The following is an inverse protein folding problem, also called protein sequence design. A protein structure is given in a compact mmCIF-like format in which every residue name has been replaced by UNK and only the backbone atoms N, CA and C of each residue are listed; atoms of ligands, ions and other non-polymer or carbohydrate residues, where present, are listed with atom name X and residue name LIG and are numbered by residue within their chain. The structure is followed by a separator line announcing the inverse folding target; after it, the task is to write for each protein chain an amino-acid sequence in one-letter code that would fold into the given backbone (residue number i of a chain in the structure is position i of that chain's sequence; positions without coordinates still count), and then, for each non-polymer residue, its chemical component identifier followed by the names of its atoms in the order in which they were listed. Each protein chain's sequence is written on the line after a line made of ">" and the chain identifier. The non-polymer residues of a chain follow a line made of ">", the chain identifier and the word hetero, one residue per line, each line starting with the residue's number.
data_IF_611716910600
#
_entry.id   IF_611716910600
#
_cell.length_a   1.000
_cell.length_b   1.000
_cell.length_c   1.000
_cell.angle_alpha   90.00
_cell.angle_beta   90.00
_cell.angle_gamma   90.00
#
_symmetry.space_group_name_H-M   'P 1'
#
loop_
_entity.id
_entity.type
_entity.pdbx_description
1 polymer ?
#
# COMPACT_ATOMS: atom_id res chain seq x y z
N UNK A 1 65.15 -64.51 -36.17
CA UNK A 1 64.15 -65.80 -37.32
C UNK A 1 63.03 -66.04 -35.64
N UNK A 2 61.84 -65.74 -35.99
CA UNK A 2 60.77 -66.67 -35.59
C UNK A 2 60.15 -66.77 -34.08
N UNK A 3 59.25 -65.58 -33.71
CA UNK A 3 57.96 -66.42 -33.76
C UNK A 3 57.87 -67.12 -32.18
N UNK A 4 57.11 -66.39 -30.63
CA UNK A 4 55.90 -67.36 -30.27
C UNK A 4 55.31 -66.33 -29.39
N UNK A 5 54.16 -66.09 -28.92
CA UNK A 5 53.48 -65.87 -27.95
C UNK A 5 53.53 -67.15 -26.61
N UNK A 6 53.09 -66.83 -25.81
CA UNK A 6 51.74 -66.94 -25.54
C UNK A 6 51.23 -66.15 -23.72
N UNK A 7 50.02 -65.71 -23.80
CA UNK A 7 49.56 -65.08 -22.86
C UNK A 7 49.72 -65.62 -21.75
N UNK A 8 49.27 -64.49 -20.54
CA UNK A 8 48.97 -64.47 -19.50
C UNK A 8 48.14 -63.66 -18.67
N UNK A 9 47.30 -63.66 -17.69
CA UNK A 9 46.53 -63.10 -17.25
C UNK A 9 46.88 -61.82 -16.38
N UNK A 10 46.65 -60.57 -16.45
CA UNK A 10 46.34 -59.88 -15.18
C UNK A 10 44.78 -59.22 -15.77
N UNK A 11 44.34 -58.86 -14.82
CA UNK A 11 43.73 -57.84 -14.30
C UNK A 11 42.99 -57.78 -13.17
N UNK A 12 43.54 -56.94 -12.30
CA UNK A 12 42.62 -56.67 -10.68
C UNK A 12 42.04 -55.89 -10.81
N UNK A 13 40.31 -55.94 -10.58
CA UNK A 13 39.51 -54.93 -11.25
C UNK A 13 39.10 -54.29 -9.52
N UNK A 14 39.64 -53.42 -9.36
CA UNK A 14 38.87 -52.21 -8.77
C UNK A 14 37.57 -52.25 -7.92
N UNK A 15 37.57 -51.36 -6.70
CA UNK A 15 36.52 -51.43 -6.06
C UNK A 15 35.09 -50.24 -6.77
N UNK A 16 34.51 -50.55 -6.89
CA UNK A 16 33.46 -49.31 -7.24
C UNK A 16 32.80 -48.79 -5.83
N UNK A 17 32.47 -47.93 -4.92
CA UNK A 17 32.33 -47.26 -4.16
C UNK A 17 30.69 -46.61 -4.75
N UNK A 18 29.54 -46.90 -4.15
CA UNK A 18 28.48 -46.60 -5.25
C UNK A 18 28.24 -45.27 -4.09
N UNK A 19 28.30 -44.10 -4.40
CA UNK A 19 27.49 -43.00 -3.30
C UNK A 19 26.25 -42.63 -3.80
N UNK A 20 25.49 -43.35 -3.24
CA UNK A 20 24.14 -42.83 -3.51
C UNK A 20 23.86 -41.14 -2.77
N UNK A 21 23.56 -40.55 -3.99
CA UNK A 21 23.19 -39.45 -3.42
C UNK A 21 21.14 -38.94 -3.45
N UNK A 22 21.02 -38.91 -1.99
CA UNK A 22 19.76 -39.03 -1.51
C UNK A 22 19.72 -37.42 -1.78
N UNK A 23 18.68 -37.32 -2.37
CA UNK A 23 17.93 -35.96 -3.02
C UNK A 23 16.60 -35.73 -2.01
N UNK A 24 16.76 -34.99 -0.60
CA UNK A 24 16.04 -34.37 -0.02
C UNK A 24 14.88 -33.62 -0.94
N UNK A 25 13.99 -33.70 -0.72
CA UNK A 25 13.03 -32.82 -1.35
C UNK A 25 12.51 -31.58 -0.27
N UNK A 26 13.37 -29.88 -1.20
CA UNK A 26 13.04 -28.89 -0.44
C UNK A 26 11.94 -28.66 -0.19
N UNK A 27 11.38 -28.67 1.15
CA UNK A 27 10.29 -28.20 1.42
C UNK A 27 10.19 -26.42 1.35
N UNK A 28 9.42 -26.08 0.43
CA UNK A 28 8.98 -24.63 0.82
C UNK A 28 8.61 -24.21 2.20
N UNK A 29 9.66 -23.71 2.87
CA UNK A 29 9.37 -22.78 3.97
C UNK A 29 8.11 -21.61 3.76
N UNK A 30 6.82 -21.79 4.16
CA UNK A 30 5.74 -21.15 3.77
C UNK A 30 5.91 -20.24 5.42
N UNK A 31 6.64 -19.21 4.99
CA UNK A 31 6.42 -18.35 6.16
C UNK A 31 4.98 -18.24 6.83
N UNK A 32 5.16 -17.45 7.78
CA UNK A 32 3.76 -17.93 8.88
C UNK A 32 2.63 -16.63 8.11
N UNK A 33 1.52 -17.58 7.93
CA UNK A 33 0.45 -17.19 7.51
C UNK A 33 0.48 -15.62 8.14
N UNK A 34 -0.16 -14.69 8.19
CA UNK A 34 -0.57 -13.65 9.28
C UNK A 34 -1.97 -13.92 9.48
N UNK A 35 -2.64 -13.56 10.85
CA UNK A 35 -3.25 -14.00 11.61
C UNK A 35 -4.31 -13.53 10.71
N UNK A 36 -5.74 -13.62 10.48
CA UNK A 36 -6.94 -12.74 9.95
C UNK A 36 -6.99 -11.61 10.87
N UNK A 37 -7.33 -10.19 10.70
CA UNK A 37 -7.32 -9.72 11.20
C UNK A 37 -8.79 -9.90 12.71
N UNK A 38 -8.68 -9.30 13.65
CA UNK A 38 -10.15 -9.76 14.38
C UNK A 38 -11.00 -9.56 14.13
N UNK A 39 -12.46 -9.95 13.71
CA UNK A 39 -13.42 -10.07 13.70
C UNK A 39 -14.12 -8.51 13.84
N UNK A 40 -14.73 -8.00 12.91
CA UNK A 40 -14.77 -6.38 13.16
C UNK A 40 -13.80 -5.55 12.48
N UNK A 41 -12.59 -5.66 12.21
CA UNK A 41 -11.96 -5.10 12.05
C UNK A 41 -12.00 -3.74 10.90
N UNK A 42 -11.84 -2.59 11.03
CA UNK A 42 -12.58 -1.86 10.33
C UNK A 42 -11.34 -1.42 9.27
N UNK A 43 -11.63 -1.83 7.79
CA UNK A 43 -10.92 -1.52 6.68
C UNK A 43 -11.05 -0.07 5.84
N UNK A 44 -9.84 0.70 5.12
CA UNK A 44 -9.80 1.52 4.95
C UNK A 44 -9.26 1.40 3.04
N UNK A 45 -10.21 1.34 2.28
CA UNK A 45 -9.16 1.64 0.91
C UNK A 45 -9.75 2.62 -0.14
N UNK A 46 -8.38 3.00 -0.63
CA UNK A 46 -8.53 3.74 -1.31
C UNK A 46 -8.35 2.90 -2.81
N UNK A 47 -9.55 3.30 -3.15
CA UNK A 47 -9.78 2.92 -4.67
C UNK A 47 -9.39 3.45 -5.90
N UNK A 48 -9.14 3.64 -6.27
CA UNK A 48 -8.44 5.10 -7.66
C UNK A 48 -9.24 4.69 -8.47
N UNK A 49 -9.56 5.61 -9.81
CA UNK A 49 -10.09 5.30 -10.84
C UNK A 49 -9.28 5.29 -11.84
N UNK A 50 -9.11 4.56 -12.69
CA UNK A 50 -8.01 4.29 -13.80
C UNK A 50 -8.27 5.64 -14.96
N UNK A 51 -9.38 6.02 -14.81
CA UNK A 51 -9.76 6.87 -15.73
C UNK A 51 -9.95 8.63 -15.90
N UNK A 52 -9.77 8.73 -14.03
CA UNK A 52 -9.77 10.09 -13.60
C UNK A 52 -9.40 10.12 -12.46
N UNK A 53 -7.95 9.99 -12.25
CA UNK A 53 -7.28 10.01 -10.62
C UNK A 53 -8.18 11.11 -9.56
N UNK A 54 -8.71 12.49 -10.13
CA UNK A 54 -9.15 13.37 -9.24
C UNK A 54 -10.60 12.53 -8.79
N UNK A 55 -11.16 11.68 -9.68
CA UNK A 55 -12.64 10.97 -8.98
C UNK A 55 -12.39 10.01 -8.66
N UNK A 56 -11.74 9.26 -7.89
CA UNK A 56 -11.33 8.19 -6.95
C UNK A 56 -12.50 7.85 -5.22
N UNK A 57 -12.22 6.70 -5.40
CA UNK A 57 -13.41 6.59 -3.93
C UNK A 57 -12.42 6.29 -2.61
N UNK A 58 -12.97 6.57 -1.69
CA UNK A 58 -12.47 6.00 -0.28
C UNK A 58 -12.90 5.40 0.60
N UNK A 59 -13.01 3.90 0.55
CA UNK A 59 -14.30 3.42 1.45
C UNK A 59 -14.23 2.44 2.45
N UNK A 60 -14.70 2.18 3.50
CA UNK A 60 -15.06 1.96 4.71
C UNK A 60 -15.01 0.97 4.92
N UNK A 61 -15.11 -0.29 5.12
CA UNK A 61 -15.67 -1.37 5.24
C UNK A 61 -15.62 -1.74 6.74
N UNK A 62 -16.24 -2.30 7.27
CA UNK A 62 -16.38 -2.60 8.48
C UNK A 62 -16.43 -4.46 8.81
N UNK A 63 -16.06 -5.10 9.78
CA UNK A 63 -15.33 -6.71 9.56
C UNK A 63 -15.60 -7.09 8.21
N UNK A 64 -15.77 -8.51 7.78
CA UNK A 64 -15.58 -9.24 6.65
C UNK A 64 -16.70 -8.81 5.80
N UNK A 65 -17.22 -7.42 5.85
CA UNK A 65 -18.48 -6.95 4.90
C UNK A 65 -17.66 -6.53 3.27
N UNK A 66 -18.03 -7.23 2.72
CA UNK A 66 -17.55 -6.27 1.12
C UNK A 66 -18.59 -5.47 0.73
N UNK A 67 -19.56 -5.23 1.13
CA UNK A 67 -20.36 -3.84 0.71
C UNK A 67 -19.97 -2.67 2.09
N UNK A 68 -19.06 -1.44 1.10
CA UNK A 68 -18.68 -0.55 2.04
C UNK A 68 -20.13 0.12 3.03
N UNK A 69 -19.66 0.61 4.08
CA UNK A 69 -20.26 1.01 5.03
C UNK A 69 -20.48 2.52 5.02
N UNK A 70 -19.11 3.00 4.57
CA UNK A 70 -19.03 4.35 3.55
C UNK A 70 -17.98 4.28 2.54
N UNK A 71 -18.60 5.40 1.75
CA UNK A 71 -18.14 5.96 0.44
C UNK A 71 -18.09 7.03 0.00
N UNK A 72 -17.12 7.86 0.02
CA UNK A 72 -16.00 9.23 -0.05
C UNK A 72 -15.79 9.87 -1.56
N UNK A 73 -16.10 10.34 -2.17
CA UNK A 73 -15.29 10.78 -3.20
C UNK A 73 -13.91 11.39 -2.84
N UNK A 74 -12.84 10.97 -3.45
CA UNK A 74 -11.12 11.28 -2.93
C UNK A 74 -10.83 11.86 -4.45
N UNK A 75 -10.19 12.10 -4.58
CA UNK A 75 -8.66 12.42 -5.38
C UNK A 75 -7.75 12.22 -5.21
N UNK A 76 -6.50 12.18 -6.01
CA UNK A 76 -4.82 11.66 -5.91
C UNK A 76 -4.32 12.30 -7.17
N UNK A 77 -3.00 12.83 -6.96
CA UNK A 77 -2.53 13.26 -8.03
C UNK A 77 -3.44 14.45 -8.77
N UNK A 78 -2.36 14.72 -9.79
CA UNK A 78 -3.26 16.08 -10.77
C UNK A 78 -3.68 15.15 -12.04
N UNK A 79 -4.43 14.47 -11.49
CA UNK A 79 -4.86 13.64 -13.48
C UNK A 79 -3.70 12.62 -13.86
N UNK A 80 -2.90 12.02 -13.37
CA UNK A 80 -1.73 11.69 -13.68
C UNK A 80 -1.49 10.07 -13.03
N UNK A 81 -1.73 9.40 -13.70
CA UNK A 81 -1.76 7.95 -13.20
C UNK A 81 -0.26 6.65 -13.02
N UNK A 82 0.87 7.79 -13.48
CA UNK A 82 2.19 7.54 -13.14
C UNK A 82 2.63 7.56 -11.65
N UNK A 83 2.48 6.52 -10.97
CA UNK A 83 2.79 6.93 -9.25
C UNK A 83 4.35 7.13 -9.04
N UNK A 84 5.19 7.12 -9.76
CA UNK A 84 6.65 7.34 -9.84
C UNK A 84 6.17 9.08 -10.38
N UNK A 85 5.61 8.78 -10.85
CA UNK A 85 5.62 10.43 -11.01
C UNK A 85 5.51 11.97 -10.08
N UNK A 86 7.06 12.20 -9.46
CA UNK A 86 7.08 12.93 -8.43
C UNK A 86 6.02 14.24 -8.32
N UNK A 87 5.48 14.11 -6.75
CA UNK A 87 4.44 15.41 -6.67
C UNK A 87 3.17 15.87 -7.98
N UNK A 88 3.30 14.75 -8.95
CA UNK A 88 1.96 14.61 -9.67
C UNK A 88 1.39 13.82 -9.73
N UNK A 89 1.57 12.42 -9.87
CA UNK A 89 1.48 11.06 -9.99
C UNK A 89 0.38 10.75 -8.99
N UNK A 90 -0.22 9.88 -8.85
CA UNK A 90 -1.49 9.44 -7.83
C UNK A 90 -0.34 8.11 -6.99
N UNK A 91 -0.98 8.10 -5.62
CA UNK A 91 -0.77 6.96 -5.18
C UNK A 91 -0.46 5.79 -5.63
N UNK A 92 0.42 5.17 -5.02
CA UNK A 92 1.08 3.87 -5.44
C UNK A 92 -0.11 2.55 -4.86
N UNK A 93 0.03 1.85 -5.89
CA UNK A 93 -0.78 0.64 -4.65
C UNK A 93 0.03 -0.28 -3.86
N UNK A 94 -1.00 -0.87 -3.11
CA UNK A 94 -0.78 -1.54 -1.60
C UNK A 94 -1.09 -1.18 -0.39
N UNK A 95 -0.03 -1.39 1.06
CA UNK A 95 -0.78 -1.64 1.49
C UNK A 95 0.27 -0.28 2.42
N UNK A 96 -0.51 0.57 2.93
CA UNK A 96 0.28 1.66 3.43
C UNK A 96 -0.28 1.86 4.83
N UNK A 97 0.97 1.76 6.18
CA UNK A 97 0.72 1.83 7.42
C UNK A 97 0.29 3.32 7.21
N UNK A 98 -0.42 3.31 8.59
CA UNK A 98 -0.64 4.38 9.32
C UNK A 98 0.09 5.11 10.67
N UNK A 99 0.64 6.10 9.95
CA UNK A 99 1.54 6.97 11.04
C UNK A 99 1.64 7.71 11.98
N UNK A 100 0.24 8.20 11.66
CA UNK A 100 -0.13 9.46 12.57
C UNK A 100 -2.10 9.85 12.20
N UNK A 101 -2.53 10.06 12.90
CA UNK A 101 -3.77 10.65 12.99
C UNK A 101 -4.00 12.21 13.66
N UNK A 102 -4.61 13.19 13.01
CA UNK A 102 -4.81 14.30 13.48
C UNK A 102 -5.58 15.08 13.37
N UNK A 103 -6.73 15.28 13.90
CA UNK A 103 -7.39 17.02 13.73
C UNK A 103 -6.92 18.31 13.70
N UNK A 104 -5.88 18.39 14.28
CA UNK A 104 -5.01 19.53 14.57
C UNK A 104 -3.96 19.50 13.94
N UNK A 105 -3.19 18.97 12.83
CA UNK A 105 -1.78 19.28 12.04
C UNK A 105 -1.68 20.05 11.89
N UNK A 106 -0.33 20.87 11.93
CA UNK A 106 0.00 21.56 11.22
C UNK A 106 1.34 21.67 10.54
N UNK A 107 1.29 21.16 9.96
CA UNK A 107 2.59 21.57 8.50
C UNK A 107 2.74 22.43 7.40
N UNK A 108 3.37 22.87 7.63
CA UNK A 108 3.49 23.77 5.74
C UNK A 108 2.86 23.78 5.12
N UNK A 109 2.10 22.74 3.96
CA UNK A 109 1.29 22.96 3.06
C UNK A 109 -0.18 22.29 3.90
N UNK A 110 -0.55 20.62 4.75
CA UNK A 110 -1.07 20.41 5.33
C UNK A 110 -1.29 21.02 6.83
N UNK A 111 -2.71 21.34 6.86
CA UNK A 111 -3.51 21.65 7.90
C UNK A 111 -5.15 20.72 8.22
N UNK A 112 -5.28 20.70 9.64
CA UNK A 112 -6.58 20.29 10.43
C UNK A 112 -6.57 18.91 10.48
N UNK A 113 -7.55 18.17 9.31
CA UNK A 113 -7.37 16.84 9.57
C UNK A 113 -6.77 16.26 8.98
N UNK A 114 -5.81 15.24 9.71
CA UNK A 114 -5.00 14.54 8.56
C UNK A 114 -4.30 13.29 8.95
N UNK A 115 -3.94 12.22 8.00
CA UNK A 115 -3.88 10.97 8.39
C UNK A 115 -2.56 10.66 7.59
N UNK A 116 -1.27 11.19 8.06
CA UNK A 116 -0.21 10.69 7.71
C UNK A 116 -0.33 8.69 7.40
N UNK A 117 0.53 8.65 6.31
CA UNK A 117 0.36 7.46 6.03
C UNK A 117 2.34 7.19 5.63
N UNK A 118 2.99 6.13 5.61
CA UNK A 118 4.45 5.45 5.32
C UNK A 118 4.90 5.74 4.24
N UNK A 119 6.04 5.53 4.15
CA UNK A 119 6.89 6.13 2.95
C UNK A 119 6.50 5.02 1.84
N UNK A 120 6.46 4.96 0.74
CA UNK A 120 6.29 3.75 0.15
C UNK A 120 7.00 3.93 -1.19
N UNK A 121 7.73 2.91 -2.13
CA UNK A 121 8.20 2.86 -3.37
C UNK A 121 7.41 2.74 -4.32
N UNK A 122 7.57 3.77 -5.54
CA UNK A 122 6.19 3.61 -5.97
C UNK A 122 6.44 2.18 -6.80
N UNK A 123 5.72 2.12 -7.86
CA UNK A 123 5.48 0.54 -8.33
C UNK A 123 6.79 -0.04 -9.39
N UNK A 124 7.55 0.90 -9.75
CA UNK A 124 8.78 1.10 -10.97
C UNK A 124 9.92 0.78 -9.55
N UNK A 125 9.82 1.14 -8.75
CA UNK A 125 10.83 0.94 -7.33
C UNK A 125 11.86 2.31 -7.61
N UNK A 126 11.60 3.38 -8.50
CA UNK A 126 12.55 4.13 -8.84
C UNK A 126 12.76 5.36 -7.66
N UNK A 127 11.28 5.78 -7.37
CA UNK A 127 11.15 6.72 -6.65
C UNK A 127 10.33 6.36 -5.49
N UNK A 128 11.00 6.51 -4.00
CA UNK A 128 10.35 6.56 -2.71
C UNK A 128 8.97 8.03 -2.72
N UNK A 129 7.86 7.86 -2.81
CA UNK A 129 6.68 8.61 -1.60
C UNK A 129 6.87 8.97 -0.87
N UNK A 130 7.27 9.94 -0.28
CA UNK A 130 7.46 10.45 1.39
C UNK A 130 6.40 11.43 1.84
N UNK A 131 6.03 11.44 2.88
CA UNK A 131 4.97 12.78 3.00
C UNK A 131 3.72 12.80 3.23
N UNK A 132 3.49 11.30 2.49
CA UNK A 132 2.07 11.00 1.79
C UNK A 132 0.84 11.15 2.94
N UNK A 133 -0.46 11.90 3.02
CA UNK A 133 -1.54 12.20 3.70
C UNK A 133 -2.76 11.28 3.04
N UNK A 134 -3.67 11.55 3.93
CA UNK A 134 -5.18 11.64 3.84
C UNK A 134 -5.50 12.74 4.50
N UNK A 135 -5.39 13.91 3.69
CA UNK A 135 -6.28 15.33 4.08
C UNK A 135 -7.03 16.22 3.15
N UNK A 136 -7.52 17.35 3.87
CA UNK A 136 -8.59 18.62 3.27
C UNK A 136 -7.30 19.65 2.88
N UNK A 137 -8.38 20.75 2.47
CA UNK A 137 -7.91 21.96 2.60
C UNK A 137 -8.76 22.67 3.39
N UNK A 138 -8.14 23.00 4.77
CA UNK A 138 -9.06 23.90 6.17
C UNK A 138 -7.62 24.32 6.54
N UNK A 139 -8.39 25.33 7.59
CA UNK A 139 -7.38 25.70 8.53
C UNK A 139 -6.69 24.39 9.82
N UNK A 140 -6.11 25.19 10.49
CA UNK A 140 -5.36 23.86 11.49
C UNK A 140 -6.40 23.34 12.46
N UNK A 141 -7.12 24.13 12.63
CA UNK A 141 -9.21 23.60 13.59
C UNK A 141 -9.93 23.06 12.78
N UNK A 142 -9.38 22.77 11.98
CA UNK A 142 -10.39 22.14 10.83
C UNK A 142 -11.57 23.05 10.15
N UNK A 143 -11.96 24.60 10.32
CA UNK A 143 -12.23 25.52 10.22
C UNK A 143 -12.18 25.70 8.29
N UNK A 144 -13.30 26.15 7.20
CA UNK A 144 -13.08 27.01 6.31
C UNK A 144 -12.06 27.82 6.23
N UNK A 145 -10.51 27.98 5.43
CA UNK A 145 -9.41 28.99 5.46
C UNK A 145 -10.36 29.98 4.14
N UNK A 146 -9.72 31.35 4.23
CA UNK A 146 -9.56 32.06 2.80
C UNK A 146 -8.84 32.06 1.94
N UNK A 147 -7.83 31.48 1.88
CA UNK A 147 -6.74 31.62 0.80
C UNK A 147 -7.08 30.20 0.15
N UNK A 148 -6.39 29.75 -1.22
CA UNK A 148 -7.14 28.81 -2.33
C UNK A 148 -6.13 27.41 -1.21
N UNK A 149 -5.04 27.46 -0.34
CA UNK A 149 -4.35 26.13 0.19
C UNK A 149 -5.35 25.79 1.25
N UNK A 150 -6.37 26.58 1.33
CA UNK A 150 -7.21 26.23 2.67
C UNK A 150 -8.36 26.43 2.69
N UNK A 151 -9.05 26.69 1.37
CA UNK A 151 -10.23 27.35 0.98
C UNK A 151 -10.72 25.83 -0.16
N UNK A 152 -11.83 25.09 0.14
CA UNK A 152 -12.36 24.11 -0.44
C UNK A 152 -13.23 25.06 -1.02
N UNK A 153 -13.09 24.84 -2.89
CA UNK A 153 -13.62 25.93 -3.73
C UNK A 153 -14.64 24.83 -4.37
N UNK A 154 -14.04 23.42 -4.61
CA UNK A 154 -15.15 22.66 -4.88
C UNK A 154 -14.12 21.48 -6.07
N UNK A 155 -14.52 20.59 -7.65
CA UNK A 155 -14.04 19.61 -8.00
C UNK A 155 -12.40 19.42 -8.02
N UNK A 156 -11.92 20.98 -8.38
CA UNK A 156 -10.50 20.72 -8.39
C UNK A 156 -9.21 20.80 -7.08
N UNK A 157 -9.74 20.84 -5.99
CA UNK A 157 -8.95 20.47 -4.82
C UNK A 157 -9.11 19.19 -4.10
N UNK A 158 -9.97 18.07 -5.21
CA UNK A 158 -9.64 16.62 -5.15
C UNK A 158 -7.78 16.71 -5.75
N UNK A 159 -7.40 17.63 -6.50
CA UNK A 159 -5.94 17.38 -7.08
C UNK A 159 -4.98 17.50 -6.13
N UNK A 160 -3.90 16.92 -6.04
CA UNK A 160 -3.04 16.71 -5.22
C UNK A 160 -1.50 16.48 -5.29
N UNK A 161 -0.51 16.52 -4.67
CA UNK A 161 0.96 16.15 -5.24
C UNK A 161 0.98 14.32 -5.03
N UNK A 162 0.06 13.99 -5.14
CA UNK A 162 0.23 11.99 -4.38
C UNK A 162 -0.83 11.89 -3.33
N UNK A 163 -0.95 13.00 -2.28
CA UNK A 163 -2.00 12.47 -1.41
C UNK A 163 -3.59 11.95 -1.90
N UNK A 164 -4.24 11.82 -0.83
CA UNK A 164 -5.81 11.27 -0.82
C UNK A 164 -6.31 12.93 -0.55
N UNK A 165 -7.20 13.12 -1.20
CA UNK A 165 -7.71 14.72 -1.14
C UNK A 165 -8.71 14.02 -0.68
N UNK A 166 -9.96 14.77 0.14
CA UNK A 166 -10.93 14.63 0.72
C UNK A 166 -11.41 15.63 0.71
N UNK A 167 -13.10 16.34 0.69
CA UNK A 167 -13.81 17.41 0.97
C UNK A 167 -13.70 17.47 2.56
N UNK A 168 -13.61 18.54 3.10
CA UNK A 168 -13.29 18.84 4.62
C UNK A 168 -14.44 18.30 4.98
N UNK A 169 -15.78 17.92 4.96
CA UNK A 169 -16.74 17.45 5.81
C UNK A 169 -16.60 15.98 5.46
N UNK A 170 -16.08 15.69 4.56
CA UNK A 170 -15.64 13.98 4.57
C UNK A 170 -15.10 13.63 5.27
N UNK A 171 -13.90 14.44 5.06
CA UNK A 171 -12.67 13.84 6.19
C UNK A 171 -13.38 13.82 7.84
N UNK A 172 -14.31 14.78 8.22
CA UNK A 172 -14.76 14.87 9.46
C UNK A 172 -15.64 13.96 9.77
N UNK A 173 -16.36 13.25 8.44
CA UNK A 173 -17.07 12.70 9.15
C UNK A 173 -16.68 11.11 9.04
N UNK A 174 -15.36 10.99 8.38
CA UNK A 174 -14.46 9.55 8.19
C UNK A 174 -13.73 10.03 9.75
N UNK A 175 -13.21 10.81 10.33
CA UNK A 175 -12.73 10.77 11.49
C UNK A 175 -13.80 10.74 12.60
N UNK A 176 -14.75 11.27 12.67
CA UNK A 176 -16.01 10.78 13.71
C UNK A 176 -16.59 9.50 13.66
N UNK A 177 -16.19 8.70 12.16
CA UNK A 177 -17.10 7.33 12.50
C UNK A 177 -15.56 6.46 12.85
N UNK A 178 -14.69 6.57 12.64
CA UNK A 178 -13.21 6.25 13.41
C UNK A 178 -13.51 6.33 14.95
N UNK A 179 -13.69 7.24 15.30
CA UNK A 179 -13.47 7.43 16.62
C UNK A 179 -14.69 6.79 17.53
N UNK A 180 -15.43 6.02 16.69
CA UNK A 180 -16.23 5.20 17.88
C UNK A 180 -15.95 3.97 17.68
N UNK A 181 -16.19 3.67 18.71
CA UNK A 181 -15.59 2.24 19.28
C UNK A 181 -15.70 0.73 18.81
N UNK A 182 -17.22 0.92 18.21
CA UNK A 182 -17.65 0.39 17.29
C UNK A 182 -16.76 -0.11 15.81
N UNK A 183 -16.33 1.17 15.41
CA UNK A 183 -15.31 1.02 14.13
C UNK A 183 -13.70 0.59 14.57
N UNK A 184 -13.60 1.74 15.42
CA UNK A 184 -12.34 1.94 15.77
C UNK A 184 -11.25 2.48 14.60
N UNK A 185 -10.21 2.99 15.05
CA UNK A 185 -9.36 3.64 13.51
C UNK A 185 -8.63 2.18 12.69
N UNK A 186 -8.36 2.14 11.24
CA UNK A 186 -7.66 1.15 11.00
C UNK A 186 -5.78 1.62 10.93
N UNK A 187 -5.09 0.15 10.65
CA UNK A 187 -3.76 0.93 11.15
C UNK A 187 -3.27 0.72 9.83
N UNK A 188 -3.82 0.38 8.81
CA UNK A 188 -3.19 0.50 7.27
C UNK A 188 -4.41 1.20 6.26
N UNK A 189 -4.31 1.74 5.24
CA UNK A 189 -4.65 1.93 4.05
C UNK A 189 -4.28 1.31 3.16
N UNK A 190 -5.17 0.15 2.64
CA UNK A 190 -4.96 -0.20 1.24
C UNK A 190 -5.63 0.49 0.09
N UNK A 191 -4.43 0.41 -1.10
CA UNK A 191 -4.62 0.98 -2.29
C UNK A 191 -4.73 0.59 -3.47
N UNK A 192 -5.82 0.44 -4.02
CA UNK A 192 -6.09 0.00 -5.19
C UNK A 192 -6.71 0.85 -6.19
N UNK A 193 -6.96 -0.03 -7.28
CA UNK A 193 -6.83 0.86 -9.36
C UNK A 193 -7.42 -0.81 -9.81
#
# INVERSE_FOLDING_TARGET
>A
MSSNGPHLRGIVIAGVLATALALAPAAAAQGPAQAPPPAGATRLVFDKNPKDPTDSRLLVYKGDSNTPWAVYRAGSGVGVQDDCARARGWLPNGNWKIKLKSTTYNGNLIKGYAVYLEDMKCSQGTLKRTEMFIHSEMNRDGSQGTTESRRWDGARDYKSNGCVKLNPDDIKKMFRLFDRPEFGWPTHLRVVS
#
